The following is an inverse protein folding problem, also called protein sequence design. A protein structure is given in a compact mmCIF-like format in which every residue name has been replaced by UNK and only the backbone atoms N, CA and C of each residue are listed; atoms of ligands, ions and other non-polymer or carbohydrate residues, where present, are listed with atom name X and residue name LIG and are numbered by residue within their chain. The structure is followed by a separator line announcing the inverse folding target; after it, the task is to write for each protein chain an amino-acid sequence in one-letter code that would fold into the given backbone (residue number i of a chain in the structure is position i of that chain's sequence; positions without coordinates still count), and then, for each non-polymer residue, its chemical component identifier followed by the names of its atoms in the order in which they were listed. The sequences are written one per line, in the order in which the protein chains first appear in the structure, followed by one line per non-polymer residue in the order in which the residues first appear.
data_IF_179488578222
#
_entry.id   IF_179488578222
#
_cell.length_a   1.000
_cell.length_b   1.000
_cell.length_c   1.000
_cell.angle_alpha   90.00
_cell.angle_beta   90.00
_cell.angle_gamma   90.00
#
_symmetry.space_group_name_H-M   'P 1'
#
loop_
_entity.id
_entity.type
_entity.pdbx_description
1 polymer ?
#
# COMPACT_ATOMS: atom_id res chain seq x y z
N UNK A 1 18.33 4.45 12.69
CA UNK A 1 16.85 4.07 13.17
C UNK A 1 16.71 2.39 12.70
N UNK A 2 16.31 1.67 13.85
CA UNK A 2 16.37 0.56 13.08
C UNK A 2 15.13 0.05 12.17
N UNK A 3 15.39 -0.67 11.51
CA UNK A 3 13.70 -0.86 10.65
C UNK A 3 12.42 -1.50 11.10
N UNK A 4 10.91 -0.64 11.04
CA UNK A 4 10.39 -1.33 11.81
C UNK A 4 9.73 -2.32 11.23
N UNK A 5 9.81 -3.81 11.29
CA UNK A 5 9.82 -5.26 11.01
C UNK A 5 8.05 -5.25 11.27
N UNK A 6 7.73 -4.57 11.93
CA UNK A 6 6.36 -5.05 12.34
C UNK A 6 5.39 -4.15 11.12
N UNK A 7 5.64 -3.38 10.75
CA UNK A 7 5.42 -2.70 9.57
C UNK A 7 5.50 -3.59 8.13
N UNK A 8 6.78 -3.77 8.05
CA UNK A 8 7.07 -4.80 6.62
C UNK A 8 6.37 -6.19 7.61
N UNK A 9 5.84 -7.06 8.04
CA UNK A 9 4.78 -8.19 7.79
C UNK A 9 3.54 -7.61 7.89
N UNK A 10 3.21 -6.09 8.28
CA UNK A 10 1.51 -6.23 8.25
C UNK A 10 1.54 -5.24 6.86
N UNK A 11 2.44 -5.08 5.94
CA UNK A 11 2.79 -4.89 4.47
C UNK A 11 2.47 -5.96 3.77
N UNK A 12 3.09 -6.88 4.27
CA UNK A 12 3.05 -8.87 3.70
C UNK A 12 1.75 -9.04 4.07
N UNK A 13 0.94 -9.38 5.28
CA UNK A 13 0.08 -9.61 5.20
C UNK A 13 -1.45 -8.49 4.19
N UNK A 14 -1.20 -7.55 3.88
CA UNK A 14 -1.90 -6.66 3.35
C UNK A 14 -1.66 -7.46 1.92
N UNK A 15 -0.91 -7.22 1.85
CA UNK A 15 0.02 -7.63 0.40
C UNK A 15 -0.85 -9.10 0.07
N UNK A 16 -0.75 -10.43 0.72
CA UNK A 16 -1.58 -11.69 0.65
C UNK A 16 -2.95 -11.49 0.49
N UNK A 17 -3.51 -10.63 1.69
CA UNK A 17 -5.24 -10.31 1.43
C UNK A 17 -5.47 -9.58 0.16
N UNK A 18 -4.43 -9.02 -0.37
CA UNK A 18 -5.30 -8.19 -1.70
C UNK A 18 -5.14 -9.05 -2.87
N UNK A 19 -4.09 -10.15 -2.84
CA UNK A 19 -4.28 -11.32 -3.97
C UNK A 19 -5.49 -11.93 -4.01
N UNK A 20 -6.05 -12.56 -2.45
CA UNK A 20 -7.11 -13.18 -2.63
C UNK A 20 -8.12 -12.84 -2.72
N UNK A 21 -8.66 -11.54 -2.27
CA UNK A 21 -9.45 -10.55 -2.88
C UNK A 21 -9.68 -9.98 -4.04
N UNK A 22 -8.30 -10.08 -4.97
CA UNK A 22 -9.32 -10.33 -6.49
C UNK A 22 -8.83 -11.61 -7.13
N UNK A 23 -8.69 -13.26 -5.98
CA UNK A 23 -9.09 -14.17 -7.01
C UNK A 23 -10.39 -14.39 -6.88
N UNK A 24 -10.80 -14.72 -7.79
CA UNK A 24 -12.35 -15.72 -7.97
C UNK A 24 -12.18 -16.98 -6.40
N UNK A 25 -11.59 -17.27 -5.22
CA UNK A 25 -11.53 -17.68 -4.80
C UNK A 25 -12.85 -17.50 -3.48
N UNK A 26 -13.81 -18.48 -2.56
CA UNK A 26 -14.67 -18.03 -1.67
C UNK A 26 -13.82 -17.58 -0.24
N UNK A 27 -12.35 -17.71 -0.39
CA UNK A 27 -11.84 -17.14 0.84
C UNK A 27 -11.53 -15.69 0.62
N UNK A 28 -12.37 -14.94 -0.26
CA UNK A 28 -12.29 -13.73 -0.86
C UNK A 28 -13.12 -13.14 0.97
N UNK A 29 -14.43 -13.70 1.07
CA UNK A 29 -15.53 -13.30 2.51
C UNK A 29 -14.49 -12.94 3.30
N UNK A 30 -13.08 -13.81 3.98
CA UNK A 30 -12.42 -13.53 4.74
C UNK A 30 -11.57 -12.47 4.87
N UNK A 31 -11.14 -12.35 3.53
CA UNK A 31 -9.86 -10.97 3.42
C UNK A 31 -10.83 -9.90 2.62
N UNK A 32 -12.09 -9.63 2.57
CA UNK A 32 -12.31 -8.46 2.22
C UNK A 32 -13.39 -8.03 2.91
N UNK A 33 -12.74 -6.76 3.48
CA UNK A 33 -12.87 -6.10 4.59
C UNK A 33 -13.32 -7.42 6.34
N UNK A 34 -12.14 -7.74 6.75
CA UNK A 34 -12.40 -8.13 7.70
C UNK A 34 -12.17 -8.12 9.11
N UNK A 35 -11.97 -6.51 9.10
CA UNK A 35 -12.21 -6.01 10.41
C UNK A 35 -12.95 -4.83 10.34
N UNK A 36 -14.24 -4.98 9.89
CA UNK A 36 -15.16 -4.07 9.85
C UNK A 36 -15.95 -3.43 8.32
N UNK A 37 -15.63 -2.46 8.06
CA UNK A 37 -15.92 -1.60 6.45
C UNK A 37 -14.71 -1.11 6.11
N UNK A 38 -13.61 -1.10 5.89
CA UNK A 38 -12.54 -1.27 5.55
C UNK A 38 -11.53 -2.43 4.80
N UNK A 39 -11.21 -1.83 3.65
CA UNK A 39 -9.90 -2.90 2.88
C UNK A 39 -9.12 -2.93 3.25
N UNK A 40 -7.84 -3.75 2.38
CA UNK A 40 -6.56 -3.41 2.27
C UNK A 40 -5.66 -2.23 1.35
N UNK A 41 -6.65 -1.56 0.73
CA UNK A 41 -6.37 -0.53 0.39
C UNK A 41 -6.11 0.78 1.00
N UNK A 42 -7.34 1.26 2.06
CA UNK A 42 -7.33 2.10 2.89
C UNK A 42 -5.99 1.86 4.03
N UNK A 43 -5.76 0.90 4.25
CA UNK A 43 -4.30 0.16 5.08
C UNK A 43 -3.27 0.43 4.36
N UNK A 44 -3.03 0.32 3.02
CA UNK A 44 -2.18 0.32 1.99
C UNK A 44 -1.78 1.67 2.07
N UNK A 45 -2.78 2.55 1.74
CA UNK A 45 -2.42 4.04 1.51
C UNK A 45 -2.27 4.57 2.64
N UNK A 46 -2.72 4.81 3.92
CA UNK A 46 -1.96 5.13 5.31
C UNK A 46 -0.91 4.46 6.00
N UNK A 47 -0.30 3.33 5.29
CA UNK A 47 0.68 2.43 6.21
C UNK A 47 1.70 3.64 5.11
N UNK A 48 1.66 3.02 4.06
CA UNK A 48 2.40 4.08 3.37
C UNK A 48 2.71 5.96 3.47
N UNK A 49 1.52 6.56 3.54
CA UNK A 49 1.91 7.86 4.19
C UNK A 49 2.61 7.60 5.74
N UNK A 50 2.49 6.86 5.84
CA UNK A 50 2.78 7.20 7.75
C UNK A 50 4.48 6.67 7.53
N UNK A 51 4.79 5.49 6.66
CA UNK A 51 6.49 5.89 6.14
C UNK A 51 6.92 6.67 5.81
N UNK A 52 5.83 7.46 5.09
CA UNK A 52 6.63 8.46 3.65
C UNK A 52 7.22 9.55 4.87
N UNK A 53 5.82 9.57 6.06
CA UNK A 53 6.15 10.92 7.14
C UNK A 53 7.33 10.80 7.68
N UNK A 54 7.37 9.21 8.05
CA UNK A 54 8.55 9.25 8.94
C UNK A 54 10.04 9.41 8.35
N UNK A 55 10.05 9.06 7.05
CA UNK A 55 11.25 8.71 6.16
C UNK A 55 11.45 10.23 5.96
N UNK A 56 10.42 10.97 5.34
CA UNK A 56 10.52 12.48 5.09
C UNK A 56 10.90 12.99 6.36
N UNK A 57 10.83 13.18 7.12
CA UNK A 57 11.14 13.79 8.91
C UNK A 57 12.10 13.75 9.24
N UNK A 58 12.79 12.35 9.03
CA UNK A 58 13.95 12.28 9.00
C UNK A 58 15.40 12.32 8.20
N UNK A 59 15.12 12.15 6.96
CA UNK A 59 15.49 13.19 6.22
C UNK A 59 15.98 14.48 6.13
N UNK A 60 15.08 15.14 6.31
CA UNK A 60 14.66 16.31 6.66
C UNK A 60 15.38 17.43 7.62
N UNK A 61 15.57 16.20 8.82
CA UNK A 61 16.50 16.55 10.22
C UNK A 61 17.88 16.07 9.47
N UNK A 62 17.95 15.17 9.05
CA UNK A 62 19.44 14.41 8.85
C UNK A 62 20.02 15.15 7.49
N UNK A 63 19.42 15.70 6.61
CA UNK A 63 20.46 16.07 5.60
C UNK A 63 19.74 17.41 4.90
N UNK A 64 18.55 17.84 5.21
CA UNK A 64 17.83 19.26 4.94
C UNK A 64 16.58 18.89 4.47
N UNK A 65 15.50 19.96 4.22
CA UNK A 65 14.11 19.85 3.57
C UNK A 65 14.20 19.68 2.03
N UNK A 66 15.57 19.96 1.47
CA UNK A 66 15.69 20.27 0.17
C UNK A 66 15.97 18.69 -0.41
N UNK A 67 16.92 17.76 0.24
CA UNK A 67 17.01 16.22 0.44
C UNK A 67 16.17 15.59 0.76
N UNK A 68 14.82 15.55 1.00
CA UNK A 68 13.84 15.28 1.92
C UNK A 68 12.53 15.00 0.44
N UNK A 69 12.66 16.65 -0.34
CA UNK A 69 11.80 16.83 -1.03
C UNK A 69 12.48 16.20 -2.47
N UNK A 70 13.62 16.09 -2.45
CA UNK A 70 14.15 15.16 -3.58
C UNK A 70 13.90 13.88 -3.63
N UNK A 71 14.07 13.20 -2.42
CA UNK A 71 13.83 11.37 -1.74
C UNK A 71 12.32 11.15 -2.32
N UNK A 72 11.51 11.89 -2.07
CA UNK A 72 9.64 11.97 -2.86
C UNK A 72 9.47 11.96 -3.86
N UNK A 73 10.16 12.73 -5.07
CA UNK A 73 9.98 13.36 -5.57
C UNK A 73 10.51 11.96 -6.44
N UNK A 74 11.71 11.33 -6.15
CA UNK A 74 12.34 10.31 -6.81
C UNK A 74 11.31 8.74 -6.69
N UNK A 75 10.83 9.10 -4.95
CA UNK A 75 10.10 7.94 -4.66
C UNK A 75 9.31 8.07 -5.91
N UNK A 76 7.92 9.19 -6.02
CA UNK A 76 7.12 9.04 -6.57
C UNK A 76 7.15 8.89 -8.43
N UNK A 77 8.54 9.24 -8.76
CA UNK A 77 9.13 8.56 -10.13
C UNK A 77 9.31 7.31 -10.06
N UNK A 78 9.96 6.72 -9.68
CA UNK A 78 10.09 5.35 -9.42
C UNK A 78 8.76 4.05 -9.62
N UNK A 79 7.79 4.73 -8.47
CA UNK A 79 6.43 4.61 -9.15
C UNK A 79 5.73 4.57 -10.02
N UNK A 80 5.72 6.00 -10.72
CA UNK A 80 5.14 6.46 -12.22
C UNK A 80 6.01 5.27 -12.73
N UNK A 81 7.34 4.89 -12.95
CA UNK A 81 7.99 4.09 -13.80
C UNK A 81 7.39 2.40 -13.40
N UNK A 82 7.06 2.48 -12.68
CA UNK A 82 6.50 0.76 -12.26
C UNK A 82 5.20 1.07 -12.96
N UNK A 83 4.17 1.74 -12.67
CA UNK A 83 3.22 1.53 -13.24
C UNK A 83 3.06 2.17 -14.76
N UNK A 84 3.88 2.47 -15.43
CA UNK A 84 4.20 2.79 -17.07
C UNK A 84 4.76 1.46 -17.96
N UNK A 85 5.59 0.93 -16.87
CA UNK A 85 5.87 -0.28 -17.37
C UNK A 85 5.02 -1.32 -17.28
N UNK A 86 4.40 -1.79 -15.90
CA UNK A 86 3.21 -2.93 -15.93
C UNK A 86 2.14 -2.25 -16.76
N UNK A 87 1.94 -1.18 -17.02
CA UNK A 87 0.79 -0.92 -17.89
C UNK A 87 0.64 -0.98 -19.16
N UNK A 88 2.30 -0.88 -19.51
CA UNK A 88 2.93 -0.81 -20.80
C UNK A 88 3.05 -2.70 -21.37
N UNK A 89 3.26 -3.69 -20.13
CA UNK A 89 3.02 -4.88 -20.34
C UNK A 89 1.63 -5.30 -20.87
N UNK A 90 0.71 -5.02 -19.70
CA UNK A 90 -0.34 -5.56 -20.13
C UNK A 90 -1.21 -5.20 -21.63
N UNK A 91 -1.03 -3.47 -21.78
CA UNK A 91 -0.92 -3.66 -23.47
C UNK A 91 -0.62 -4.37 -24.01
N UNK A 92 0.70 -4.50 -24.13
CA UNK A 92 1.15 -5.83 -25.11
C UNK A 92 0.41 -6.60 -25.03
N UNK A 93 0.91 -7.71 -23.70
CA UNK A 93 0.21 -8.98 -23.42
C UNK A 93 -1.44 -8.94 -24.03
N UNK A 94 -2.15 -8.20 -23.49
CA UNK A 94 -3.15 -8.09 -23.00
C UNK A 94 -4.33 -8.00 -24.78
N UNK A 95 -3.55 -6.89 -25.73
CA UNK A 95 -3.69 -6.24 -26.78
C UNK A 95 -3.73 -7.14 -27.76
N UNK A 96 -2.22 -8.10 -27.80
CA UNK A 96 -1.33 -8.66 -28.57
C UNK A 96 -2.24 -10.17 -28.90
N UNK A 97 -2.64 -10.99 -27.19
CA UNK A 97 -2.36 -11.97 -27.32
C UNK A 97 -3.51 -12.73 -26.91
N UNK A 98 -3.88 -11.72 -25.62
CA UNK A 98 -4.89 -12.18 -24.47
C UNK A 98 -6.65 -11.37 -24.56
N UNK A 99 -6.96 -10.99 -26.12
CA UNK A 99 -8.11 -10.22 -26.32
C UNK A 99 -9.09 -10.90 -26.15
N UNK A 100 -9.17 -12.19 -26.50
CA UNK A 100 -10.41 -13.02 -26.61
C UNK A 100 -10.61 -13.37 -25.44
N UNK A 101 -9.76 -13.53 -24.22
CA UNK A 101 -9.96 -13.46 -22.77
C UNK A 101 -11.38 -12.22 -22.20
N UNK A 102 -12.53 -13.22 -21.87
CA UNK A 102 -13.51 -12.05 -21.64
C UNK A 102 -13.08 -11.05 -20.45
N UNK A 103 -12.24 -11.76 -19.41
CA UNK A 103 -11.76 -11.23 -18.14
C UNK A 103 -10.44 -9.88 -18.68
N UNK A 104 -10.13 -10.13 -19.55
CA UNK A 104 -8.73 -9.20 -20.03
C UNK A 104 -9.01 -8.10 -20.84
N UNK A 105 -10.20 -8.43 -21.50
CA UNK A 105 -11.05 -7.92 -22.48
C UNK A 105 -11.64 -6.47 -21.93
N UNK A 106 -12.70 -7.24 -21.08
CA UNK A 106 -13.45 -6.09 -20.31
C UNK A 106 -12.20 -5.36 -19.10
N UNK A 107 -11.04 -5.62 -18.82
CA UNK A 107 -9.83 -4.94 -18.55
C UNK A 107 -9.44 -3.54 -19.24
N UNK A 108 -9.36 -4.18 -20.48
CA UNK A 108 -8.52 -3.12 -21.12
C UNK A 108 -9.46 -2.47 -22.20
N UNK A 109 -11.51 -3.11 -22.27
CA UNK A 109 -11.85 -2.23 -23.05
C UNK A 109 -11.37 -0.87 -23.92
N UNK A 110 -11.19 -0.04 -23.04
CA UNK A 110 -11.39 1.26 -23.41
C UNK A 110 -9.58 1.38 -24.33
N UNK A 111 -8.58 0.67 -23.64
CA UNK A 111 -7.64 0.63 -24.86
C UNK A 111 -7.91 0.07 -26.05
N UNK A 112 -7.95 -1.45 -25.94
CA UNK A 112 -8.77 -1.84 -27.48
C UNK A 112 -9.95 -0.92 -27.97
N UNK A 113 -10.37 -0.03 -27.57
CA UNK A 113 -11.21 0.52 -28.61
C UNK A 113 -10.40 1.93 -29.14
N UNK A 114 -9.37 2.81 -28.05
CA UNK A 114 -8.86 3.51 -28.45
C UNK A 114 -7.16 4.01 -27.70
N UNK A 115 -6.42 2.92 -28.42
CA UNK A 115 -4.96 2.86 -27.97
C UNK A 115 -4.54 3.86 -27.46
N UNK A 116 -4.07 4.98 -28.63
CA UNK A 116 -3.90 6.17 -28.73
C UNK A 116 -4.45 7.23 -27.21
N UNK A 117 -5.72 6.76 -27.57
CA UNK A 117 -5.96 7.66 -26.14
C UNK A 117 -5.71 7.22 -24.40
N UNK A 118 -5.69 5.86 -24.68
CA UNK A 118 -5.37 4.65 -23.81
C UNK A 118 -4.02 5.05 -23.36
N UNK A 119 -3.38 5.29 -24.07
CA UNK A 119 -1.79 5.35 -24.14
C UNK A 119 -1.23 6.55 -23.44
N UNK A 120 -2.13 7.73 -24.06
CA UNK A 120 -1.75 9.09 -23.69
C UNK A 120 -2.21 9.44 -22.00
N UNK A 121 -3.38 9.11 -22.21
CA UNK A 121 -4.17 8.81 -20.81
C UNK A 121 -3.31 8.17 -19.34
N UNK A 122 -2.85 7.30 -19.84
CA UNK A 122 -1.68 6.77 -19.52
C UNK A 122 -0.52 7.21 -18.64
N UNK A 123 -0.19 8.19 -19.96
CA UNK A 123 1.42 9.11 -19.65
C UNK A 123 1.01 10.05 -18.30
N UNK A 124 -0.34 10.80 -18.63
CA UNK A 124 -0.70 11.66 -17.30
C UNK A 124 -1.28 11.36 -16.35
N UNK A 125 -1.48 10.28 -16.34
CA UNK A 125 -2.26 9.35 -14.84
C UNK A 125 -3.72 9.54 -15.39
N UNK A 126 -4.17 9.64 -16.06
CA UNK A 126 -5.49 10.22 -16.23
C UNK A 126 -6.63 8.74 -16.99
N UNK A 127 -6.03 7.99 -17.36
CA UNK A 127 -6.02 6.70 -17.85
C UNK A 127 -6.08 5.13 -16.44
N UNK A 128 -7.10 5.24 -15.37
CA UNK A 128 -6.76 4.09 -14.37
C UNK A 128 -7.38 2.76 -15.02
N UNK A 129 -7.01 2.39 -15.56
CA UNK A 129 -7.78 0.50 -15.67
C UNK A 129 -7.81 -0.22 -14.39
N UNK A 130 -9.36 -0.83 -14.21
CA UNK A 130 -9.72 -2.09 -12.95
C UNK A 130 -7.90 -2.45 -12.53
N UNK A 131 -7.86 -2.61 -10.88
CA UNK A 131 -6.93 -3.01 -10.17
C UNK A 131 -5.26 -2.27 -10.58
N UNK A 132 -5.31 -1.82 -11.33
CA UNK A 132 -4.11 -0.59 -11.58
C UNK A 132 -4.40 0.86 -10.78
N UNK A 133 -5.36 1.45 -10.51
CA UNK A 133 -5.70 2.63 -10.46
C UNK A 133 -5.44 3.48 -9.31
N UNK A 134 -5.29 2.36 -8.23
CA UNK A 134 -4.31 2.64 -6.95
C UNK A 134 -3.05 3.23 -7.29
N UNK A 135 -2.46 2.74 -8.18
CA UNK A 135 -0.77 3.37 -8.20
C UNK A 135 -0.85 4.95 -9.18
N UNK A 136 -1.59 5.16 -9.42
CA UNK A 136 -1.79 6.73 -10.22
C UNK A 136 -1.84 7.62 -8.80
N UNK A 137 -2.92 7.21 -7.69
CA UNK A 137 -3.05 7.90 -6.24
C UNK A 137 -1.65 8.12 -5.24
N UNK A 138 -1.26 6.69 -5.54
CA UNK A 138 0.34 7.01 -4.54
C UNK A 138 1.04 7.81 -5.39
N UNK A 139 1.22 7.90 -7.01
CA UNK A 139 2.48 8.37 -7.34
C UNK A 139 1.81 10.29 -7.04
N UNK A 140 0.43 10.90 -6.94
CA UNK A 140 0.11 12.25 -7.15
C UNK A 140 0.55 12.33 -5.67
N UNK A 141 -0.33 11.42 -4.52
CA UNK A 141 0.14 11.89 -3.12
C UNK A 141 1.66 11.89 -2.62
N UNK A 142 2.72 11.02 -3.44
CA UNK A 142 4.01 11.04 -3.22
C UNK A 142 4.25 12.69 -3.18
N UNK A 143 4.10 12.89 -4.49
CA UNK A 143 4.23 14.24 -4.88
C UNK A 143 3.91 15.67 -3.82
N UNK A 144 2.58 15.24 -3.47
CA UNK A 144 1.94 16.30 -2.62
C UNK A 144 2.28 16.16 -1.27
N UNK A 145 3.51 14.88 -1.16
CA UNK A 145 4.12 14.76 0.39
C UNK A 145 5.08 16.09 0.67
N UNK A 146 6.03 16.68 -0.16
CA UNK A 146 6.85 17.79 0.04
C UNK A 146 5.97 19.01 0.65
N UNK A 147 4.50 19.01 -0.24
CA UNK A 147 3.78 20.36 0.04
C UNK A 147 3.22 20.61 0.94
N UNK A 148 2.68 18.91 1.31
CA UNK A 148 2.00 18.92 2.75
C UNK A 148 2.67 19.70 4.37
N UNK A 149 4.35 18.85 4.12
CA UNK A 149 4.96 19.10 4.92
C UNK A 149 5.71 20.34 4.86
N UNK A 150 5.87 21.46 3.99
CA UNK A 150 6.11 22.81 3.47
C UNK A 150 5.12 23.62 4.22
N UNK A 151 3.10 23.48 3.93
CA UNK A 151 2.81 23.30 4.75
C UNK A 151 2.29 23.59 5.95
N UNK A 152 2.58 22.54 6.78
CA UNK A 152 2.94 21.92 7.77
C UNK A 152 4.00 22.66 8.92
N UNK A 153 4.86 22.98 7.88
CA UNK A 153 6.52 24.54 8.68
C UNK A 153 5.76 25.81 8.93
N UNK A 154 4.77 25.64 7.96
CA UNK A 154 4.56 27.16 7.80
C UNK A 154 3.42 27.86 9.03
N UNK A 155 2.25 26.82 8.61
CA UNK A 155 0.97 26.59 9.09
C UNK A 155 0.74 25.85 10.42
N UNK A 156 1.33 24.85 10.74
CA UNK A 156 1.29 23.64 11.70
C UNK A 156 0.13 22.54 10.89
N UNK A 157 0.27 21.39 11.27
CA UNK A 157 -0.31 20.40 11.18
C UNK A 157 -1.95 20.06 11.05
N UNK A 158 -2.21 21.22 12.47
CA UNK A 158 -3.59 21.27 12.66
C UNK A 158 -4.24 21.87 11.10
N UNK A 159 -3.90 23.12 10.90
CA UNK A 159 -4.32 23.61 9.80
C UNK A 159 -4.12 22.74 8.52
N UNK A 160 -3.07 21.87 8.34
CA UNK A 160 -3.16 21.39 7.35
C UNK A 160 -3.95 20.50 7.10
N UNK A 161 -4.08 19.50 8.78
CA UNK A 161 -5.52 18.67 8.60
C UNK A 161 -7.15 18.62 8.63
N UNK A 162 -7.22 20.13 9.29
CA UNK A 162 -8.34 20.56 9.01
C UNK A 162 -8.42 21.17 7.54
N UNK A 163 -7.70 20.95 6.87
CA UNK A 163 -7.74 21.69 5.20
C UNK A 163 -7.97 20.36 4.60
N UNK A 164 -7.75 19.30 4.90
CA UNK A 164 -8.05 17.87 4.52
C UNK A 164 -9.07 17.45 4.64
N UNK A 165 -9.59 17.66 6.05
CA UNK A 165 -10.68 17.37 6.21
C UNK A 165 -12.02 17.91 5.25
N UNK A 166 -11.38 19.57 5.41
CA UNK A 166 -11.95 20.33 4.45
C UNK A 166 -12.55 19.42 3.36
N UNK A 167 -11.44 19.43 2.48
CA UNK A 167 -11.60 18.85 1.15
C UNK A 167 -12.32 17.27 1.04
N UNK A 168 -11.84 16.50 2.17
CA UNK A 168 -12.62 15.33 2.17
C UNK A 168 -14.16 15.23 2.66
N UNK A 169 -14.77 16.52 2.89
CA UNK A 169 -15.91 16.64 3.67
C UNK A 169 -16.52 16.96 2.30
N UNK A 170 -15.99 17.99 1.15
CA UNK A 170 -16.18 18.57 0.11
C UNK A 170 -16.47 17.10 -0.76
N UNK A 171 -15.91 16.18 -0.84
CA UNK A 171 -15.77 15.09 -1.20
C UNK A 171 -16.87 14.21 -1.12
N UNK A 172 -17.68 14.49 0.00
CA UNK A 172 -19.18 13.60 0.39
C UNK A 172 -20.31 14.42 -0.16
N UNK A 173 -20.04 15.40 -1.05
CA UNK A 173 -20.79 15.72 -2.48
C UNK A 173 -21.07 15.66 -3.47
N UNK A 174 -19.95 14.65 -3.51
CA UNK A 174 -19.74 13.92 -4.59
C UNK A 174 -19.20 14.81 -5.85
N UNK A 175 -18.56 16.17 -5.72
CA UNK A 175 -17.75 16.81 -6.14
C UNK A 175 -17.13 16.49 -7.81
N UNK A 176 -16.40 15.04 -7.30
CA UNK A 176 -15.47 14.75 -8.20
C UNK A 176 -16.28 14.17 -8.94
N UNK A 177 -17.40 13.57 -9.17
CA UNK A 177 -18.58 13.03 -10.00
C UNK A 177 -18.87 13.84 -10.51
N UNK A 178 -19.49 15.05 -10.46
CA UNK A 178 -19.61 16.33 -10.97
C UNK A 178 -19.31 17.06 -12.29
N UNK A 179 -17.31 17.17 -11.89
CA UNK A 179 -16.23 17.23 -12.12
C UNK A 179 -16.20 16.23 -13.49
N UNK A 180 -16.06 15.10 -13.63
CA UNK A 180 -16.27 13.79 -14.48
C UNK A 180 -17.16 14.09 -15.47
N UNK A 181 -18.61 14.25 -15.40
CA UNK A 181 -20.00 14.81 -15.81
C UNK A 181 -19.17 15.68 -16.98
N UNK A 182 -18.79 16.97 -16.37
CA UNK A 182 -18.54 17.99 -17.07
C UNK A 182 -17.28 17.82 -18.06
N UNK A 183 -16.75 16.40 -18.24
CA UNK A 183 -15.23 16.47 -19.08
C UNK A 183 -16.02 14.83 -20.04
N UNK A 184 -17.27 14.47 -19.52
CA UNK A 184 -17.81 13.40 -20.60
C UNK A 184 -17.65 14.01 -21.22
N UNK A 185 -16.85 12.82 -22.76
CA UNK A 185 -16.38 12.87 -23.93
C UNK A 185 -14.84 13.09 -24.55
N UNK A 186 -13.96 13.31 -23.28
CA UNK A 186 -12.99 13.27 -23.14
C UNK A 186 -11.99 12.58 -23.50
N UNK A 187 -11.99 11.58 -24.19
CA UNK A 187 -11.87 10.15 -24.54
C UNK A 187 -10.29 9.58 -23.70
N UNK A 188 -9.45 10.40 -23.32
CA UNK A 188 -8.72 10.20 -22.50
C UNK A 188 -8.72 10.25 -21.20
N UNK A 189 -9.85 10.42 -20.41
CA UNK A 189 -10.10 10.69 -19.14
C UNK A 189 -10.36 9.30 -19.13
N UNK A 190 -10.16 8.50 -17.74
CA UNK A 190 -10.72 7.43 -17.19
C UNK A 190 -9.93 7.48 -15.72
N UNK A 191 -10.62 8.31 -14.65
CA UNK A 191 -10.61 8.09 -13.69
C UNK A 191 -10.18 6.95 -12.69
N UNK A 192 -10.82 5.81 -13.02
CA UNK A 192 -10.88 4.91 -11.76
C UNK A 192 -11.58 4.86 -10.65
N UNK A 193 -12.90 4.60 -10.18
CA UNK A 193 -13.35 4.86 -9.05
C UNK A 193 -12.90 5.50 -7.84
N UNK A 194 -11.28 5.54 -7.56
CA UNK A 194 -10.97 6.04 -6.47
C UNK A 194 -10.79 7.76 -6.26
N UNK A 195 -11.90 8.11 -5.51
CA UNK A 195 -11.99 9.64 -5.02
C UNK A 195 -10.84 10.56 -4.56
N UNK A 196 -9.86 10.86 -5.01
CA UNK A 196 -8.57 11.77 -4.55
C UNK A 196 -8.81 12.71 -3.56
N UNK A 197 -9.85 13.19 -3.81
CA UNK A 197 -10.37 14.47 -2.57
C UNK A 197 -10.71 13.74 -1.10
N UNK A 198 -10.95 12.66 -1.68
CA UNK A 198 -11.59 11.82 -0.20
C UNK A 198 -10.37 11.25 0.17
N UNK A 199 -9.67 10.35 -0.71
CA UNK A 199 -8.74 9.50 -0.21
C UNK A 199 -7.23 10.26 0.11
N UNK A 200 -6.71 11.59 0.03
CA UNK A 200 -5.66 12.26 0.55
C UNK A 200 -5.77 12.46 1.84
N UNK A 201 -7.17 12.20 2.98
CA UNK A 201 -7.02 12.78 4.37
C UNK A 201 -6.84 11.14 4.90
N UNK A 202 -6.49 10.25 4.09
CA UNK A 202 -5.58 9.12 4.96
C UNK A 202 -4.33 9.42 4.68
N UNK A 203 -3.87 9.97 3.39
CA UNK A 203 -2.24 10.34 2.93
C UNK A 203 -1.96 11.28 4.22
N UNK A 204 -2.79 12.00 3.96
CA UNK A 204 -2.02 13.50 4.93
C UNK A 204 -1.88 13.04 6.00
N UNK A 205 -3.17 12.01 6.93
CA UNK A 205 -3.19 11.60 8.37
C UNK A 205 -1.87 10.69 8.61
N UNK A 206 -1.68 9.95 7.67
CA UNK A 206 -0.80 8.79 7.67
C UNK A 206 1.10 9.69 7.94
N UNK A 207 1.17 11.06 7.48
CA UNK A 207 1.69 11.92 7.17
C UNK A 207 2.33 12.71 7.89
N UNK A 208 1.32 13.02 9.14
CA UNK A 208 0.93 13.47 10.35
C UNK A 208 1.66 12.60 11.51
N UNK A 209 0.85 11.30 11.33
CA UNK A 209 1.28 9.98 12.40
C UNK A 209 2.62 9.80 12.12
N UNK A 210 3.01 9.83 10.65
CA UNK A 210 4.24 9.36 10.48
C UNK A 210 5.28 10.01 11.09
N UNK A 211 5.26 11.52 11.01
CA UNK A 211 6.06 12.43 11.87
C UNK A 211 6.31 12.75 13.08
N UNK A 212 4.94 12.30 13.91
CA UNK A 212 4.60 12.12 15.52
C UNK A 212 5.65 11.44 15.96
N UNK A 213 5.45 9.87 15.59
CA UNK A 213 6.17 8.76 15.75
C UNK A 213 7.66 8.75 15.67
N UNK A 214 8.17 9.48 14.61
CA UNK A 214 9.66 9.83 14.24
C UNK A 214 10.20 10.83 15.41
N UNK A 215 9.50 11.71 16.01
CA UNK A 215 9.72 12.55 16.86
C UNK A 215 9.60 11.79 18.19
N UNK A 216 9.11 10.69 18.72
CA UNK A 216 9.17 10.14 19.72
C UNK A 216 7.26 10.79 20.44
N UNK A 217 6.75 11.25 19.60
CA UNK A 217 5.37 11.50 20.31
C UNK A 217 4.56 10.56 20.29
N UNK A 218 3.96 10.39 21.55
CA UNK A 218 2.96 9.51 21.76
C UNK A 218 1.73 9.97 20.45
N UNK A 219 1.00 8.89 19.88
CA UNK A 219 0.19 8.87 18.63
C UNK A 219 -1.45 9.06 18.97
N UNK A 220 -1.80 8.89 20.25
CA UNK A 220 -3.11 9.75 20.70
C UNK A 220 -2.72 9.72 22.35
N UNK A 221 -2.35 11.15 22.29
CA UNK A 221 -2.80 11.52 24.07
C UNK A 221 -3.43 11.02 25.26
N UNK A 222 -5.17 11.00 24.88
CA UNK A 222 -6.01 10.61 26.14
C UNK A 222 -5.79 9.32 26.24
N UNK A 223 -5.98 8.83 27.28
CA UNK A 223 -5.93 7.48 27.71
C UNK A 223 -7.33 6.62 27.66
N UNK A 224 -8.08 7.93 27.97
CA UNK A 224 -9.32 7.49 28.16
C UNK A 224 -10.33 6.81 26.29
N UNK A 225 -9.58 7.74 25.45
CA UNK A 225 -10.37 6.93 24.22
C UNK A 225 -9.45 5.60 23.70
N UNK A 226 -9.25 5.21 24.90
CA UNK A 226 -8.76 3.66 24.19
C UNK A 226 -9.90 2.58 24.81
N UNK A 227 -10.47 2.54 25.34
CA UNK A 227 -11.68 1.80 25.71
C UNK A 227 -12.61 2.07 24.50
N UNK A 228 -12.80 2.96 24.16
CA UNK A 228 -13.84 3.88 23.84
C UNK A 228 -13.48 2.97 22.04
N UNK A 229 -12.11 3.57 21.65
CA UNK A 229 -11.64 3.10 20.41
C UNK A 229 -11.70 1.58 20.32
N UNK A 230 -11.74 0.33 21.48
CA UNK A 230 -11.52 -0.86 21.35
C UNK A 230 -13.29 -1.19 21.27
N UNK A 231 -13.74 -0.60 21.83
CA UNK A 231 -15.44 -0.69 21.70
C UNK A 231 -15.87 -0.69 20.38
N UNK A 232 -15.19 0.98 19.69
CA UNK A 232 -15.99 1.03 18.24
C UNK A 232 -15.48 -0.01 17.51
N UNK A 233 -13.79 -0.90 17.40
CA UNK A 233 -13.65 -1.25 16.40
C UNK A 233 -14.55 -2.92 16.43
N UNK A 234 -14.45 -3.51 17.91
CA UNK A 234 -15.58 -4.83 18.21
C UNK A 234 -16.77 -4.12 17.63
N UNK A 235 -17.56 -3.09 17.60
CA UNK A 235 -18.90 -2.75 17.22
C UNK A 235 -19.13 -2.96 16.19
N UNK A 236 -17.77 -2.41 15.02
CA UNK A 236 -18.02 -2.71 13.60
C UNK A 236 -17.57 -4.23 13.29
N UNK A 237 -16.76 -4.52 13.56
CA UNK A 237 -16.25 -6.05 13.46
C UNK A 237 -17.61 -6.88 13.67
N UNK A 238 -18.50 -6.69 14.98
CA UNK A 238 -19.54 -7.54 14.99
C UNK A 238 -20.66 -7.22 14.02
N UNK A 239 -20.73 -5.83 13.33
CA UNK A 239 -21.64 -5.55 12.72
C UNK A 239 -21.60 -6.10 11.29
N UNK A 240 -20.20 -5.85 10.85
CA UNK A 240 -20.12 -6.33 9.45
C UNK A 240 -19.82 -7.80 9.82
N UNK A 241 -20.19 -8.69 10.48
CA UNK A 241 -19.83 -10.38 10.66
C UNK A 241 -21.80 -10.64 10.76
N UNK A 242 -22.07 -9.73 11.71
CA UNK A 242 -23.66 -10.05 11.68
C UNK A 242 -24.21 -9.63 10.31
N UNK A 243 -24.18 -8.61 9.81
CA UNK A 243 -24.82 -8.82 8.20
C UNK A 243 -24.16 -9.70 6.99
N UNK A 244 -23.09 -10.07 7.16
CA UNK A 244 -22.91 -11.74 6.68
C UNK A 244 -23.26 -12.56 6.83
N UNK A 245 -24.07 -12.92 8.36
CA UNK A 245 -24.30 -14.18 8.66
C UNK A 245 -25.83 -13.78 8.51
N UNK A 246 -26.71 -12.75 8.79
CA UNK A 246 -28.19 -12.64 8.72
C UNK A 246 -28.43 -12.03 7.08
N UNK A 247 -27.43 -11.84 5.96
CA UNK A 247 -27.82 -11.51 4.86
C UNK A 247 -28.16 -9.98 4.83
N UNK A 248 -28.13 -9.16 5.39
CA UNK A 248 -28.66 -7.76 5.54
C UNK A 248 -28.22 -7.28 4.75
N UNK A 249 -28.36 -6.84 3.64
CA UNK A 249 -27.93 -5.71 2.39
C UNK A 249 -27.70 -4.54 2.66
N UNK A 250 -28.62 -4.10 3.77
CA UNK A 250 -28.96 -2.52 4.14
C UNK A 250 -27.33 -1.56 4.70
N UNK A 251 -26.45 -2.32 4.54
CA UNK A 251 -25.33 -1.94 5.08
C UNK A 251 -24.24 -1.39 4.20
N UNK A 252 -24.59 -2.20 2.71
CA UNK A 252 -23.68 -2.16 1.65
C UNK A 252 -24.24 -0.97 1.04
N UNK A 253 -25.12 -0.32 1.02
CA UNK A 253 -25.66 0.77 0.25
C UNK A 253 -25.81 2.00 1.04
N UNK A 254 -25.06 2.34 2.10
CA UNK A 254 -25.55 3.31 2.54
C UNK A 254 -24.23 4.51 2.34
N UNK A 255 -24.17 6.00 1.99
CA UNK A 255 -23.32 6.83 1.58
C UNK A 255 -21.87 6.52 2.67
N UNK A 256 -22.34 6.43 4.19
CA UNK A 256 -21.74 6.35 5.27
C UNK A 256 -20.44 5.41 5.34
N UNK A 257 -21.08 4.51 4.48
CA UNK A 257 -20.21 3.32 4.54
C UNK A 257 -19.45 3.32 2.59
N UNK A 258 -19.62 4.27 1.95
CA UNK A 258 -18.97 4.30 0.79
C UNK A 258 -17.46 4.07 0.45
N UNK A 259 -16.82 3.70 0.45
CA UNK A 259 -15.87 2.46 -0.28
C UNK A 259 -15.25 4.10 -1.43
N UNK A 260 -15.52 4.42 -2.08
CA UNK A 260 -14.83 5.47 -3.23
C UNK A 260 -14.20 6.87 -2.62
N UNK A 261 -15.69 7.37 -1.84
CA UNK A 261 -15.54 8.68 -1.25
C UNK A 261 -14.99 8.61 0.46
N UNK A 262 -14.50 7.43 0.61
CA UNK A 262 -14.63 7.02 2.09
C UNK A 262 -15.15 7.46 3.17
N UNK A 263 -16.90 6.62 3.02
CA UNK A 263 -17.71 7.43 3.91
C UNK A 263 -17.14 7.73 5.17
N UNK A 264 -18.09 8.52 6.36
CA UNK A 264 -17.79 8.74 7.53
C UNK A 264 -17.76 7.96 8.86
N UNK A 265 -18.59 6.78 8.57
CA UNK A 265 -18.34 5.72 9.35
C UNK A 265 -16.69 4.93 8.95
N UNK A 266 -17.15 5.13 7.86
CA UNK A 266 -16.02 3.83 7.29
C UNK A 266 -14.56 4.05 7.65
N UNK A 267 -14.51 5.76 7.93
CA UNK A 267 -13.38 6.55 8.38
C UNK A 267 -13.21 6.17 9.73
N UNK A 268 -14.27 6.26 10.89
CA UNK A 268 -14.02 6.50 12.03
C UNK A 268 -13.95 4.93 12.43
N UNK A 269 -14.38 3.62 11.53
CA UNK A 269 -14.09 2.00 11.38
C UNK A 269 -12.55 2.52 11.09
N UNK A 270 -11.93 2.92 10.54
CA UNK A 270 -10.38 2.00 10.10
C UNK A 270 -9.77 3.16 11.24
N UNK A 271 -9.89 4.10 11.56
CA UNK A 271 -8.99 4.76 12.54
C UNK A 271 -8.72 4.32 13.65
N UNK A 272 -9.99 4.11 13.92
CA UNK A 272 -10.53 2.89 15.45
C UNK A 272 -9.24 1.57 15.41
N UNK A 273 -9.86 0.86 13.85
CA UNK A 273 -9.18 -0.38 13.93
C UNK A 273 -7.36 -0.36 13.79
N UNK A 274 -7.12 0.98 12.92
CA UNK A 274 -5.99 1.05 13.03
C UNK A 274 -4.78 1.82 14.45
N UNK A 275 -5.62 2.37 15.12
CA UNK A 275 -4.70 2.55 16.68
C UNK A 275 -5.25 1.27 17.47
N UNK A 276 -6.41 -0.06 17.34
CA UNK A 276 -5.97 -1.35 17.60
C UNK A 276 -4.74 -1.98 17.30
N UNK A 277 -4.35 -1.86 16.12
CA UNK A 277 -3.37 -2.58 15.73
C UNK A 277 -2.44 -2.07 15.66
N UNK A 278 -2.02 -0.63 16.02
CA UNK A 278 -0.75 0.03 16.38
C UNK A 278 -0.39 -0.25 17.42
N UNK A 279 -1.46 -0.55 18.36
CA UNK A 279 -0.71 -1.18 20.08
C UNK A 279 -0.68 -3.05 19.90
N UNK A 280 -1.29 -3.49 19.42
CA UNK A 280 -1.35 -5.07 18.72
C UNK A 280 0.35 -5.29 17.95
N UNK A 281 0.77 -4.38 16.52
CA UNK A 281 2.09 -4.01 16.33
C UNK A 281 3.15 -4.76 16.74
N UNK A 282 3.28 -4.28 18.02
CA UNK A 282 4.44 -4.16 19.05
C UNK A 282 5.03 -5.30 19.79
N UNK A 283 3.89 -6.80 19.28
CA UNK A 283 3.73 -7.74 19.91
C UNK A 283 3.90 -8.81 18.98
N UNK A 284 4.22 -8.79 17.62
CA UNK A 284 4.72 -9.00 16.49
C UNK A 284 6.10 -9.77 16.51
N UNK A 285 7.07 -8.55 17.40
CA UNK A 285 8.43 -8.84 17.58
C UNK A 285 8.75 -10.08 18.01
N UNK A 286 7.66 -10.60 18.86
CA UNK A 286 7.91 -12.24 19.66
C UNK A 286 7.99 -13.37 18.76
N UNK A 287 7.47 -12.92 17.25
CA UNK A 287 7.36 -14.29 16.45
C UNK A 287 8.27 -13.53 15.25
N UNK A 288 9.38 -12.81 15.43
CA UNK A 288 9.60 -12.67 14.45
C UNK A 288 10.74 -13.54 13.62
N UNK A 289 10.66 -14.77 13.85
CA UNK A 289 11.64 -15.68 13.22
C UNK A 289 9.99 -16.02 12.43
N UNK A 290 9.30 -16.81 12.78
CA UNK A 290 7.73 -17.34 12.63
C UNK A 290 7.54 -16.45 11.10
N UNK A 291 7.83 -14.58 11.13
CA UNK A 291 7.24 -13.33 10.14
C UNK A 291 8.20 -12.90 9.37
N UNK A 292 8.96 -14.20 9.79
CA UNK A 292 10.37 -13.15 8.75
C UNK A 292 10.01 -13.53 6.97
N UNK A 293 9.08 -14.87 6.58
CA UNK A 293 8.97 -14.21 5.01
C UNK A 293 7.45 -13.46 4.43
N UNK A 294 6.68 -12.95 6.12
CA UNK A 294 5.85 -12.05 5.57
C UNK A 294 6.55 -10.71 5.31
N UNK A 295 7.54 -10.73 6.61
CA UNK A 295 8.18 -9.47 6.43
C UNK A 295 9.35 -9.14 5.01
N UNK A 296 9.65 -10.44 4.43
CA UNK A 296 10.37 -10.45 2.99
C UNK A 296 9.27 -9.57 1.99
N UNK A 297 7.95 -10.67 1.83
CA UNK A 297 7.10 -9.96 1.17
C UNK A 297 6.62 -8.42 0.93
N UNK A 298 6.96 -7.93 2.29
CA UNK A 298 6.25 -6.70 2.57
C UNK A 298 7.20 -5.52 2.21
N UNK A 299 8.64 -6.30 2.20
CA UNK A 299 9.52 -5.13 1.88
C UNK A 299 9.83 -4.77 0.03
N UNK A 300 9.36 -6.24 -0.60
CA UNK A 300 9.77 -5.89 -2.07
C UNK A 300 8.01 -5.84 -2.59
N UNK A 301 7.42 -4.83 -1.91
CA UNK A 301 5.94 -4.32 -2.21
C UNK A 301 5.58 -4.06 -3.54
N UNK A 302 6.75 -3.12 -3.97
CA UNK A 302 6.68 -2.05 -5.47
C UNK A 302 7.05 -3.40 -6.39
N UNK A 303 7.71 -4.09 -6.55
CA UNK A 303 8.25 -5.28 -7.15
C UNK A 303 7.02 -6.32 -7.23
N UNK A 304 6.64 -6.73 -6.20
CA UNK A 304 5.03 -7.89 -6.08
C UNK A 304 4.31 -7.31 -6.58
N UNK A 305 4.02 -6.14 -6.45
CA UNK A 305 2.37 -5.44 -7.02
C UNK A 305 2.14 -5.18 -8.42
N UNK A 306 3.58 -4.72 -9.53
CA UNK A 306 3.86 -4.90 -10.32
C UNK A 306 4.02 -6.11 -11.48
N UNK A 307 4.06 -7.26 -10.82
CA UNK A 307 4.18 -8.26 -11.59
C UNK A 307 2.78 -8.65 -11.62
N UNK A 308 2.15 -8.40 -13.10
CA UNK A 308 0.99 -9.25 -13.63
C UNK A 308 1.09 -10.59 -13.64
N UNK A 309 1.80 -11.62 -13.35
CA UNK A 309 1.69 -13.06 -13.31
C UNK A 309 1.35 -13.21 -11.80
N UNK A 310 0.94 -12.79 -10.82
CA UNK A 310 0.67 -13.32 -9.75
C UNK A 310 -1.22 -13.24 -9.83
N UNK A 311 -1.72 -12.62 -10.77
CA UNK A 311 -2.86 -12.31 -10.64
C UNK A 311 -3.29 -12.76 -11.38
N UNK A 312 -3.06 -13.79 -12.26
CA UNK A 312 -3.59 -14.61 -13.19
C UNK A 312 -3.29 -16.26 -13.76
N UNK A 313 -2.34 -17.11 -12.62
CA UNK A 313 -1.72 -18.09 -13.12
C UNK A 313 -2.84 -19.20 -12.77
N UNK A 314 -3.99 -19.99 -13.13
CA UNK A 314 -3.82 -21.08 -13.32
C UNK A 314 -3.09 -21.61 -14.46
N UNK A 315 -1.76 -21.22 -15.13
CA UNK A 315 -0.90 -21.43 -15.93
C UNK A 315 0.44 -20.99 -15.83
N UNK A 316 1.10 -22.45 -15.67
CA UNK A 316 2.78 -22.23 -15.88
C UNK A 316 3.68 -21.79 -16.53
N UNK A 317 3.75 -20.72 -15.38
CA UNK A 317 5.93 -19.82 -15.86
C UNK A 317 6.48 -19.90 -14.90
N UNK A 318 7.57 -20.47 -14.67
CA UNK A 318 8.79 -20.45 -13.82
C UNK A 318 9.46 -19.10 -13.45
N UNK A 319 8.82 -18.52 -12.47
CA UNK A 319 9.65 -17.12 -12.09
C UNK A 319 10.68 -17.65 -12.03
N UNK A 320 11.85 -17.36 -12.35
CA UNK A 320 13.33 -16.67 -11.59
C UNK A 320 13.20 -15.36 -11.10
N UNK A 321 13.36 -15.07 -9.58
CA UNK A 321 13.79 -13.84 -9.29
C UNK A 321 15.11 -13.44 -8.85
N UNK A 322 15.72 -12.77 -9.87
CA UNK A 322 16.94 -12.56 -9.40
C UNK A 322 16.87 -11.97 -8.25
N UNK A 323 17.81 -12.29 -7.05
CA UNK A 323 17.98 -11.27 -5.80
C UNK A 323 19.84 -10.58 -6.45
N UNK A 324 19.61 -9.44 -5.86
CA UNK A 324 21.12 -9.02 -6.23
C UNK A 324 21.52 -9.49 -4.68
N UNK A 325 23.35 -9.72 -5.04
CA UNK A 325 23.97 -10.33 -4.53
C UNK A 325 24.36 -10.35 -3.52
N UNK A 326 23.52 -9.38 -2.91
CA UNK A 326 23.86 -9.07 -0.98
C UNK A 326 22.84 -8.90 -0.10
N UNK A 327 22.20 -10.02 0.22
CA UNK A 327 21.43 -10.68 0.62
C UNK A 327 21.21 -11.99 0.75
N UNK A 328 21.33 -13.10 1.17
CA UNK A 328 21.68 -14.51 1.84
C UNK A 328 20.13 -14.83 1.99
N UNK A 329 19.72 -15.87 0.71
CA UNK A 329 18.58 -16.94 1.19
C UNK A 329 17.15 -16.96 1.48
N UNK A 330 16.76 -16.81 0.23
CA UNK A 330 15.43 -17.16 0.00
C UNK A 330 15.39 -17.02 -1.20
N UNK A 331 15.04 -18.39 -1.93
CA UNK A 331 14.50 -18.75 -2.97
C UNK A 331 13.19 -19.31 -2.87
N UNK A 332 12.09 -18.71 -3.33
CA UNK A 332 10.87 -19.21 -3.72
C UNK A 332 10.24 -19.76 -4.83
N UNK A 333 10.43 -20.96 -4.93
CA UNK A 333 10.33 -22.23 -6.33
C UNK A 333 9.05 -22.66 -6.31
N UNK A 334 8.33 -22.49 -7.25
CA UNK A 334 7.12 -23.20 -7.33
C UNK A 334 7.78 -24.38 -8.33
N UNK A 335 7.36 -25.79 -8.01
CA UNK A 335 7.36 -26.74 -8.81
C UNK A 335 5.81 -27.05 -9.19
N UNK A 336 5.78 -26.90 -10.81
CA UNK A 336 4.56 -27.65 -11.37
C UNK A 336 4.05 -29.19 -11.07
N UNK A 337 2.91 -28.90 -9.82
CA UNK A 337 2.52 -30.49 -9.86
C UNK A 337 0.43 -30.23 -10.53
N UNK A 338 0.75 -31.04 -10.99
CA UNK A 338 -0.78 -31.44 -12.12
C UNK A 338 -2.02 -31.23 -10.76
N UNK A 339 -2.38 -30.33 -10.92
CA UNK A 339 -3.58 -30.35 -10.14
C UNK A 339 -3.69 -29.90 -8.40
N UNK A 340 -3.44 -28.46 -8.43
CA UNK A 340 -3.73 -27.98 -7.19
C UNK A 340 -2.08 -27.00 -7.04
N UNK A 341 -1.97 -25.96 -6.70
CA UNK A 341 -1.11 -24.78 -6.27
C UNK A 341 -0.37 -24.92 -4.89
N UNK A 342 0.77 -26.01 -4.67
CA UNK A 342 0.95 -26.00 -2.86
C UNK A 342 2.47 -25.48 -3.25
N UNK A 343 2.24 -24.30 -2.18
CA UNK A 343 3.41 -23.74 -1.78
C UNK A 343 4.60 -24.60 -0.71
N UNK A 344 6.06 -24.59 -1.95
CA UNK A 344 6.46 -24.96 -0.67
C UNK A 344 7.71 -24.50 -0.48
N UNK A 345 7.96 -24.06 1.05
CA UNK A 345 9.40 -23.41 1.18
C UNK A 345 10.31 -23.93 1.54
N UNK A 346 11.46 -24.60 0.58
CA UNK A 346 12.92 -25.50 0.30
C UNK A 346 13.58 -24.56 1.24
N UNK A 347 14.55 -24.82 2.29
CA UNK A 347 15.62 -24.25 2.86
C UNK A 347 16.47 -25.14 1.98
N UNK A 348 17.77 -24.20 0.95
CA UNK A 348 18.75 -24.20 0.92
C UNK A 348 20.00 -24.38 1.79
N UNK A 349 20.09 -25.81 2.40
CA UNK A 349 21.00 -26.18 3.04
C UNK A 349 22.51 -26.17 2.11
N UNK A 350 23.65 -25.41 2.07
CA UNK A 350 24.76 -25.74 1.92
C UNK A 350 25.68 -25.36 3.00
N UNK A 351 26.21 -26.55 3.54
CA UNK A 351 26.85 -27.54 4.66
C UNK A 351 28.46 -26.37 3.78
N UNK A 352 29.29 -25.72 4.14
CA UNK A 352 30.59 -25.10 4.44
C UNK A 352 30.67 -25.10 5.14
N UNK A 353 31.41 -26.23 6.16
CA UNK A 353 32.35 -25.92 7.19
C UNK A 353 33.67 -24.93 6.70
N UNK A 354 33.79 -23.77 7.19
CA UNK A 354 34.59 -22.95 7.11
C UNK A 354 35.07 -22.54 8.44
N UNK A 355 36.11 -22.63 9.52
CA UNK A 355 36.77 -22.43 10.37
C UNK A 355 36.63 -20.99 11.06
N UNK A 356 35.80 -21.09 11.94
CA UNK A 356 35.72 -19.88 12.71
C UNK A 356 36.76 -18.98 12.83
N UNK A 357 37.40 -17.78 12.18
CA UNK A 357 38.65 -17.11 13.22
C UNK A 357 37.99 -15.81 13.20
N UNK A 358 38.34 -16.09 15.14
CA UNK A 358 38.03 -14.72 16.15
C UNK A 358 38.97 -13.03 15.44
N UNK A 359 38.00 -12.67 15.21
CA UNK A 359 37.92 -10.95 14.56
C UNK A 359 39.44 -9.98 15.75
N UNK A 360 40.68 -9.97 15.71
CA UNK A 360 41.45 -9.26 16.54
C UNK A 360 41.55 -7.90 16.54
N UNK A 361 41.40 -6.85 17.19
CA UNK A 361 41.23 -5.40 16.70
C UNK A 361 42.80 -5.24 16.53
N UNK A 362 43.63 -4.14 15.43
CA UNK A 362 44.96 -3.83 15.28
C UNK A 362 44.36 -2.64 16.22
N UNK A 363 45.72 -2.66 17.11
CA UNK A 363 46.06 -1.63 18.18
C UNK A 363 47.49 -1.12 17.32
N UNK A 364 46.57 0.45 16.89
CA UNK A 364 48.00 1.19 16.30
C UNK A 364 49.31 1.57 17.83
N UNK A 365 50.25 1.09 17.81
CA UNK A 365 51.53 1.70 18.69
C UNK A 365 51.52 3.36 18.04
N UNK A 366 51.55 4.00 18.60
CA UNK A 366 52.04 5.23 18.35
C UNK A 366 53.79 5.23 19.18
N UNK A 367 54.41 5.45 17.80
CA UNK A 367 56.09 5.65 18.70
C UNK A 367 56.00 7.00 19.01
N UNK A 368 56.51 6.90 19.79
CA UNK A 368 57.53 8.49 20.47
C UNK A 368 58.66 8.20 20.34
N UNK A 369 58.97 8.90 19.04
CA UNK A 369 61.01 9.04 19.32
C UNK A 369 60.66 10.49 19.24
N UNK A 370 61.82 10.60 19.87
CA UNK A 370 63.14 12.01 20.47
C UNK A 370 63.04 12.86 19.65
#
# INVERSE_FOLDING_TARGET
MKRLFELDVLRGVLLLMMVVDHSSSSLRLFTDQPFGFFTTAECFVFVSAFLAGLLFSKRAEERGFAAARSASIHRAGRICLGHLVTLGFAFALGGLFLSEFPGIRNLLDHYLRNQWAAIGGAVVLAFRPPLMDILPMYILFSFLTPAAFAAARQWGWKIVLLFSASIWFVAQIHVRDLLITAFEGVSFIQLGPFDLFAWQLLWISGLFLGQRFYKGKTLLPLPVLHPLLLLCTVAFLVWRWSSIVFGSDLVAQTWLLDKWHLGPLRLVNFFAAAFVAARLLKYLNRWETLLRPLSLIGRHMLPVFCRPDLLHTGSHWPCRVGLDQRTDDLCLSTLPTGNGATFSIVPGIRSTTEAFRPWRPRVRARSLGN
#
